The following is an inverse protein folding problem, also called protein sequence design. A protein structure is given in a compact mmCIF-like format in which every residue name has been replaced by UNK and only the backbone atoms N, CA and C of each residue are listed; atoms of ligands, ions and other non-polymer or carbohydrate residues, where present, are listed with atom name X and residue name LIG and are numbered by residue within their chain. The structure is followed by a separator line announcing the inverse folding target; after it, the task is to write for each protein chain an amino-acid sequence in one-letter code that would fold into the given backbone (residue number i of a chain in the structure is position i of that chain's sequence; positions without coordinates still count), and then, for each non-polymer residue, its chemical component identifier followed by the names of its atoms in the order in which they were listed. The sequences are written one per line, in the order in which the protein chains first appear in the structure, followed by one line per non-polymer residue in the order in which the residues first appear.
data_IF_896439112640
#
_entry.id   IF_896439112640
#
_cell.length_a   1.000
_cell.length_b   1.000
_cell.length_c   1.000
_cell.angle_alpha   90.00
_cell.angle_beta   90.00
_cell.angle_gamma   90.00
#
_symmetry.space_group_name_H-M   'P 1'
#
loop_
_entity.id
_entity.type
_entity.pdbx_description
1 polymer ?
#
# COMPACT_ATOMS: atom_id res chain seq x y z
N UNK A 1 8.62 -11.34 24.04
CA UNK A 1 8.35 -10.14 23.08
C UNK A 1 7.67 -9.07 24.09
N UNK A 2 8.27 -7.64 24.12
CA UNK A 2 8.18 -6.84 24.69
C UNK A 2 7.11 -5.94 23.68
N UNK A 3 6.23 -5.54 24.03
CA UNK A 3 5.05 -4.47 23.49
C UNK A 3 5.20 -3.42 22.66
N UNK A 4 5.76 -3.54 21.75
CA UNK A 4 6.25 -1.72 20.89
C UNK A 4 5.25 -0.67 20.97
N UNK A 5 5.55 0.35 22.21
CA UNK A 5 4.63 1.15 22.21
C UNK A 5 4.92 2.03 20.94
N UNK A 6 3.82 2.52 20.64
CA UNK A 6 3.52 3.38 18.98
C UNK A 6 2.58 4.81 19.68
N UNK A 7 2.33 4.92 20.63
CA UNK A 7 2.09 5.83 21.32
C UNK A 7 2.16 7.40 20.83
N UNK A 8 3.76 7.65 20.22
CA UNK A 8 4.17 8.74 20.32
C UNK A 8 4.67 8.45 18.40
N UNK A 9 3.63 7.82 17.73
CA UNK A 9 3.68 8.02 16.62
C UNK A 9 2.62 8.83 15.78
N UNK A 10 2.76 10.08 15.31
CA UNK A 10 2.28 10.89 14.54
C UNK A 10 1.01 9.78 13.98
N UNK A 11 -0.22 10.06 13.72
CA UNK A 11 -1.48 9.60 13.42
C UNK A 11 -1.24 9.59 11.55
N UNK A 12 -0.62 10.72 11.05
CA UNK A 12 -0.53 10.66 9.57
C UNK A 12 0.34 9.59 8.97
N UNK A 13 1.77 9.34 9.91
CA UNK A 13 2.41 8.26 9.76
C UNK A 13 2.28 6.87 10.02
N UNK A 14 1.22 6.41 11.48
CA UNK A 14 0.49 5.58 11.29
C UNK A 14 -0.15 5.04 10.23
N UNK A 15 -1.14 5.77 9.73
CA UNK A 15 -2.16 5.39 8.38
C UNK A 15 -1.63 5.63 6.97
N UNK A 16 0.00 6.00 7.29
CA UNK A 16 0.42 5.78 6.14
C UNK A 16 0.90 4.57 5.92
N UNK A 17 1.51 4.41 6.99
CA UNK A 17 2.42 2.73 7.00
C UNK A 17 1.59 1.50 6.94
N UNK A 18 0.14 1.87 7.76
CA UNK A 18 -0.87 1.22 7.24
C UNK A 18 -1.14 0.58 6.10
N UNK A 19 -1.73 1.54 5.44
CA UNK A 19 -2.12 1.57 3.94
C UNK A 19 -0.76 1.51 2.81
N UNK A 20 0.35 1.44 3.38
CA UNK A 20 1.21 0.62 2.66
C UNK A 20 1.26 -0.54 3.00
N UNK A 21 1.57 -0.97 4.31
CA UNK A 21 1.66 -2.00 4.29
C UNK A 21 0.33 -3.13 4.56
N UNK A 22 -0.74 -2.94 4.66
CA UNK A 22 -2.17 -3.39 4.37
C UNK A 22 -2.16 -4.03 3.16
N UNK A 23 -2.00 -2.43 1.78
CA UNK A 23 -2.42 -2.26 0.62
C UNK A 23 -1.62 -2.44 -0.73
N UNK A 24 -0.74 -1.78 -0.40
CA UNK A 24 -0.04 -1.06 -1.77
C UNK A 24 1.09 -2.71 -1.49
N UNK A 25 1.74 -2.56 -0.28
CA UNK A 25 3.25 -3.54 -0.41
C UNK A 25 2.01 -5.30 -1.06
N UNK A 26 1.22 -5.80 -0.27
CA UNK A 26 0.92 -7.41 -0.99
C UNK A 26 0.13 -7.22 -2.43
N UNK A 27 -0.04 -6.09 -2.47
CA UNK A 27 -0.81 -5.53 -4.46
C UNK A 27 1.01 -6.00 -5.03
N UNK A 28 1.65 -5.11 -4.59
CA UNK A 28 2.68 -4.98 -5.42
C UNK A 28 3.76 -6.41 -5.65
N UNK A 29 3.57 -6.89 -4.36
CA UNK A 29 4.11 -8.49 -3.78
C UNK A 29 3.87 -9.45 -5.38
N UNK A 30 2.50 -9.48 -5.06
CA UNK A 30 1.38 -10.21 -5.75
C UNK A 30 1.97 -10.48 -7.15
N UNK A 31 1.46 -8.77 -7.42
CA UNK A 31 1.90 -8.43 -8.79
C UNK A 31 2.86 -8.74 -9.41
N UNK A 32 4.23 -8.58 -8.98
CA UNK A 32 5.53 -9.39 -9.26
C UNK A 32 5.80 -10.60 -9.23
N UNK A 33 5.07 -11.42 -8.36
CA UNK A 33 4.83 -13.09 -8.43
C UNK A 33 4.03 -13.31 -9.82
N UNK A 34 2.97 -12.01 -10.19
CA UNK A 34 1.90 -13.25 -11.22
C UNK A 34 3.16 -12.63 -12.60
N UNK A 35 3.72 -11.61 -13.08
CA UNK A 35 4.95 -10.81 -13.74
C UNK A 35 5.33 -12.44 -14.09
N UNK A 36 6.63 -12.89 -12.97
CA UNK A 36 7.35 -14.04 -12.90
C UNK A 36 6.45 -15.29 -13.59
N UNK A 37 4.94 -15.70 -13.04
CA UNK A 37 4.00 -16.92 -13.70
C UNK A 37 4.05 -16.35 -15.10
N UNK A 38 4.31 -15.61 -15.90
CA UNK A 38 3.95 -14.83 -16.85
C UNK A 38 2.29 -14.64 -17.32
N UNK A 39 1.49 -14.29 -16.25
CA UNK A 39 0.67 -13.40 -16.06
C UNK A 39 0.70 -12.25 -16.04
N UNK A 40 1.01 -11.48 -17.28
CA UNK A 40 1.24 -10.49 -17.81
C UNK A 40 0.00 -9.72 -17.05
N UNK A 41 -1.09 -9.82 -17.69
CA UNK A 41 -2.30 -9.02 -17.80
C UNK A 41 -3.10 -8.25 -16.49
N UNK A 42 -2.70 -9.88 -15.17
CA UNK A 42 -2.73 -9.92 -14.14
C UNK A 42 -2.47 -9.26 -12.74
N UNK A 43 -0.39 -9.23 -13.42
CA UNK A 43 0.68 -8.80 -12.53
C UNK A 43 0.32 -7.31 -12.80
N UNK A 44 0.19 -6.81 -13.94
CA UNK A 44 0.23 -5.36 -14.38
C UNK A 44 -1.37 -4.58 -13.50
N UNK A 45 -2.66 -5.36 -13.56
CA UNK A 45 -3.54 -5.11 -13.01
C UNK A 45 -3.44 -4.66 -11.73
N UNK A 46 -2.56 -5.47 -10.87
CA UNK A 46 -2.12 -5.52 -9.33
C UNK A 46 -1.22 -4.55 -8.93
N UNK A 47 0.03 -4.32 -10.02
CA UNK A 47 0.45 -3.20 -9.76
C UNK A 47 -0.06 -1.96 -10.06
N UNK A 48 -0.76 -2.02 -11.04
CA UNK A 48 -1.82 -0.51 -11.28
C UNK A 48 -2.63 -0.14 -10.89
N UNK A 49 -3.33 -1.37 -9.66
CA UNK A 49 -3.84 -1.40 -8.38
C UNK A 49 -3.33 -0.66 -7.23
N UNK A 50 -2.11 -0.81 -6.97
CA UNK A 50 -1.16 -0.25 -5.74
C UNK A 50 -0.74 1.09 -6.00
N UNK A 51 -0.85 1.47 -7.65
CA UNK A 51 -0.44 2.92 -8.09
C UNK A 51 -1.90 3.81 -7.91
N UNK A 52 -3.29 3.16 -7.96
CA UNK A 52 -4.34 3.66 -8.06
C UNK A 52 -4.67 4.09 -6.74
N UNK A 53 -4.30 3.16 -5.38
CA UNK A 53 -4.47 3.19 -4.16
C UNK A 53 -3.71 4.58 -3.56
N UNK A 54 -2.29 4.77 -4.39
CA UNK A 54 -2.01 5.56 -3.55
C UNK A 54 -2.62 7.01 -4.04
N UNK A 55 -2.79 7.01 -5.24
CA UNK A 55 -3.10 8.18 -5.91
C UNK A 55 -4.24 8.71 -5.07
N UNK A 56 -5.27 7.65 -5.07
CA UNK A 56 -6.63 7.94 -4.30
C UNK A 56 -6.22 8.20 -2.69
N UNK A 57 -5.54 7.71 -2.38
CA UNK A 57 -4.89 8.11 -0.72
C UNK A 57 -4.89 9.72 -0.44
N UNK A 58 -3.88 9.78 -1.69
CA UNK A 58 -3.11 11.08 -1.60
C UNK A 58 -4.28 12.02 -1.88
N UNK A 59 -5.01 11.82 -2.56
CA UNK A 59 -6.25 13.07 -3.11
C UNK A 59 -7.20 13.29 -1.78
N UNK A 60 -7.55 11.98 -0.86
CA UNK A 60 -8.18 12.05 0.14
C UNK A 60 -7.71 12.75 1.26
N UNK A 61 -6.30 12.45 1.37
CA UNK A 61 -5.19 13.21 2.09
C UNK A 61 -5.32 15.21 1.91
N UNK A 62 -5.16 15.45 0.69
CA UNK A 62 -5.15 16.90 0.54
C UNK A 62 -6.55 17.36 0.35
N UNK A 63 -8.02 16.69 0.53
CA UNK A 63 -8.97 17.12 0.30
C UNK A 63 -9.17 17.07 2.46
N UNK A 64 -8.92 16.37 3.55
CA UNK A 64 -9.25 16.64 4.62
C UNK A 64 -7.94 17.51 5.23
N UNK A 65 -6.86 17.74 4.88
CA UNK A 65 -6.23 18.86 5.25
C UNK A 65 -6.78 20.27 4.61
#
# INVERSE_FOLDING_TARGET
MTIVDISDISIELFITVMVFLLIIAPLVSLGVLRLFQGKKRIGFSLIGGSIATYLVFQLVVNLLD
#
